data_IF_955125465200
#
_entry.id   IF_955125465200
#
_cell.length_a   1.000
_cell.length_b   1.000
_cell.length_c   1.000
_cell.angle_alpha   90.00
_cell.angle_beta   90.00
_cell.angle_gamma   90.00
#
_symmetry.space_group_name_H-M   'P 1'
#
loop_
_entity.id
_entity.type
_entity.pdbx_description
1 polymer ?
#
# COMPACT_ATOMS: atom_id res chain seq x y z
N UNK A 1 0.57 14.58 -8.35
CA UNK A 1 1.37 15.79 -8.82
C UNK A 1 2.58 16.42 -8.63
N UNK A 2 3.94 17.09 -9.02
CA UNK A 2 4.53 17.27 -8.01
C UNK A 2 4.13 18.78 -7.51
N UNK A 3 4.90 19.20 -6.37
CA UNK A 3 4.62 19.88 -5.56
C UNK A 3 4.55 21.67 -6.34
N UNK A 4 5.30 21.68 -7.30
CA UNK A 4 5.00 23.01 -8.10
C UNK A 4 3.60 23.01 -9.66
N UNK A 5 3.13 22.07 -9.03
CA UNK A 5 2.45 21.97 -10.62
C UNK A 5 1.21 22.70 -9.95
N UNK A 6 0.22 23.30 -10.81
CA UNK A 6 -1.37 23.79 -10.90
C UNK A 6 -1.70 22.83 -9.90
N UNK A 7 -2.48 23.33 -8.83
CA UNK A 7 -3.11 22.23 -8.30
C UNK A 7 -3.22 20.98 -8.13
N UNK A 8 -1.39 21.00 -6.81
CA UNK A 8 -0.62 19.84 -6.59
C UNK A 8 -1.86 19.50 -5.35
N UNK A 9 -1.67 18.15 -5.29
CA UNK A 9 -2.31 17.50 -3.97
C UNK A 9 -1.76 17.04 -3.26
N UNK A 10 -0.08 16.96 -3.11
CA UNK A 10 0.51 17.06 -2.03
C UNK A 10 0.21 17.77 -0.44
N UNK A 11 0.06 19.17 -0.89
CA UNK A 11 -0.34 20.05 0.73
C UNK A 11 -1.63 19.38 1.41
N UNK A 12 -2.76 18.98 0.31
CA UNK A 12 -3.83 18.55 1.13
C UNK A 12 -3.88 16.84 1.10
N UNK A 13 -3.14 16.03 0.81
CA UNK A 13 -2.69 14.65 1.16
C UNK A 13 -1.93 14.43 2.30
N UNK A 14 -1.14 15.86 2.73
CA UNK A 14 -0.33 15.74 3.76
C UNK A 14 -0.90 16.02 4.88
N UNK A 15 -1.97 17.02 5.08
CA UNK A 15 -3.17 17.90 5.88
C UNK A 15 -3.78 16.42 6.74
N UNK A 16 -4.42 15.98 5.49
CA UNK A 16 -5.49 14.47 5.70
C UNK A 16 -4.56 13.09 6.54
N UNK A 17 -3.68 12.84 5.67
CA UNK A 17 -2.75 12.43 6.55
C UNK A 17 -2.04 12.35 7.90
N UNK A 18 -1.93 13.76 8.41
CA UNK A 18 -2.06 14.27 9.85
C UNK A 18 -3.26 14.10 10.42
N UNK A 19 -4.43 14.80 10.16
CA UNK A 19 -6.07 14.28 10.40
C UNK A 19 -5.92 13.33 10.89
N UNK A 20 -5.49 12.00 9.64
CA UNK A 20 -5.82 10.68 10.24
C UNK A 20 -4.67 10.20 11.23
N UNK A 21 -3.82 10.58 11.24
CA UNK A 21 -2.97 9.93 12.25
C UNK A 21 -3.22 10.58 13.98
N UNK A 22 -3.90 11.69 13.72
CA UNK A 22 -3.96 11.96 15.34
C UNK A 22 -5.66 11.58 15.56
N UNK A 23 -6.26 11.22 14.55
CA UNK A 23 -7.54 10.90 15.37
C UNK A 23 -7.46 9.41 15.94
N UNK A 24 -7.94 9.01 17.10
CA UNK A 24 -7.90 7.72 17.91
C UNK A 24 -8.46 7.17 17.24
N UNK A 25 -9.64 7.29 16.02
CA UNK A 25 -10.53 6.27 15.65
C UNK A 25 -9.53 5.20 14.65
N UNK A 26 -8.39 5.74 14.13
CA UNK A 26 -7.67 5.34 13.34
C UNK A 26 -6.19 4.25 13.82
N UNK A 27 -6.55 4.26 15.58
CA UNK A 27 -5.76 2.55 16.29
C UNK A 27 -6.75 1.40 15.60
N UNK A 28 -5.51 0.78 16.12
CA UNK A 28 -5.53 -0.84 15.49
C UNK A 28 -5.98 -1.13 14.41
N UNK A 29 -6.21 0.03 13.45
CA UNK A 29 -6.64 -0.18 11.86
C UNK A 29 -5.39 -1.00 10.70
N UNK A 30 -4.17 -1.50 11.28
CA UNK A 30 -3.36 -1.66 10.75
C UNK A 30 -2.31 -0.28 10.06
N UNK A 31 -1.38 -0.27 9.31
CA UNK A 31 -0.63 0.39 8.28
C UNK A 31 -1.90 0.96 7.99
N UNK A 32 -1.71 2.28 6.94
CA UNK A 32 -3.03 3.19 6.38
C UNK A 32 -2.15 3.69 5.11
N UNK A 33 -2.71 3.90 4.37
CA UNK A 33 -2.71 4.88 2.99
C UNK A 33 -3.73 6.02 3.18
N UNK A 34 -3.37 7.30 2.86
CA UNK A 34 -4.52 8.30 3.05
C UNK A 34 -3.79 9.32 1.75
N UNK A 35 -4.94 9.01 0.83
CA UNK A 35 -4.66 10.15 -0.54
C UNK A 35 -6.11 10.15 -0.85
N UNK A 36 -6.02 11.39 -1.29
CA UNK A 36 -7.72 11.37 -2.51
C UNK A 36 -8.17 11.47 -1.26
N UNK A 37 -8.58 12.20 -0.17
CA UNK A 37 -9.94 12.19 0.80
C UNK A 37 -9.75 10.44 1.23
N UNK A 38 -9.11 9.49 1.17
CA UNK A 38 -9.65 8.52 1.38
C UNK A 38 -8.76 7.92 2.55
N UNK A 39 -8.79 6.70 3.32
CA UNK A 39 -8.94 6.05 3.92
C UNK A 39 -8.30 4.88 3.50
N UNK A 40 -7.05 3.86 3.47
CA UNK A 40 -7.03 2.23 2.85
C UNK A 40 -6.32 1.68 3.69
N UNK A 41 -6.57 0.57 3.93
CA UNK A 41 -5.74 -0.60 4.47
C UNK A 41 -4.36 -0.91 3.38
N UNK A 42 -3.03 -0.77 4.27
CA UNK A 42 -1.92 -1.21 4.10
C UNK A 42 -2.01 -2.83 2.64
N UNK A 43 -2.94 -3.56 3.10
CA UNK A 43 -2.73 -4.57 2.37
C UNK A 43 -3.57 -4.89 1.82
N UNK A 44 -4.92 -3.84 0.84
CA UNK A 44 -5.59 -4.35 -0.39
C UNK A 44 -5.38 -2.81 -1.07
N UNK A 45 -4.42 -2.10 -0.64
CA UNK A 45 -4.30 -0.79 -1.54
C UNK A 45 -3.18 -0.65 -2.29
N UNK A 46 -3.30 -0.28 -3.92
CA UNK A 46 -2.85 -0.37 -4.99
C UNK A 46 -2.69 0.72 -5.78
N UNK A 47 -1.68 0.92 -6.10
CA UNK A 47 -2.03 2.12 -7.27
C UNK A 47 -2.39 1.58 -8.79
N UNK A 48 -3.34 1.99 -9.59
CA UNK A 48 -4.35 1.32 -10.43
C UNK A 48 -4.17 2.37 -11.76
N UNK A 49 -3.41 3.64 -11.78
CA UNK A 49 -3.62 4.82 -12.61
C UNK A 49 -1.82 5.15 -12.63
N UNK A 50 -1.36 5.65 -13.76
CA UNK A 50 0.12 6.15 -14.28
C UNK A 50 -0.15 7.38 -13.75
N UNK A 51 -1.40 8.54 -13.95
CA UNK A 51 -1.52 10.10 -14.19
C UNK A 51 -2.24 10.38 -13.19
N UNK A 52 -3.40 9.44 -12.65
CA UNK A 52 -4.72 10.27 -12.21
C UNK A 52 -4.26 10.43 -10.01
N UNK A 53 -4.71 11.61 -9.99
CA UNK A 53 -4.85 11.66 -8.52
C UNK A 53 -5.31 10.74 -7.53
N UNK A 54 -6.71 10.18 -8.09
CA UNK A 54 -7.59 9.15 -7.31
C UNK A 54 -6.76 7.90 -8.11
N UNK A 55 -5.75 7.67 -7.93
CA UNK A 55 -5.00 6.42 -8.23
C UNK A 55 -4.70 5.33 -7.21
N UNK A 56 -4.70 5.82 -5.78
CA UNK A 56 -4.85 4.45 -4.78
C UNK A 56 -6.09 4.19 -4.73
N UNK A 57 -6.52 2.91 -4.85
CA UNK A 57 -7.47 1.88 -4.09
C UNK A 57 -7.27 0.63 -3.55
N UNK A 58 -8.49 0.45 -2.72
CA UNK A 58 -8.33 -1.01 -2.49
C UNK A 58 -9.37 -1.90 -3.26
N UNK A 59 -8.70 -2.07 -4.49
CA UNK A 59 -9.67 -2.99 -5.24
C UNK A 59 -10.25 -4.17 -5.21
N UNK A 60 -10.05 -5.12 -3.93
CA UNK A 60 -10.57 -6.18 -3.89
C UNK A 60 -11.89 -5.83 -2.57
N UNK A 61 -11.65 -4.79 -1.75
CA UNK A 61 -12.27 -5.09 -0.20
C UNK A 61 -13.24 -3.48 -0.04
N UNK A 62 -12.37 -2.31 -0.97
CA UNK A 62 -12.63 -1.46 -0.78
C UNK A 62 -12.18 -0.36 0.36
N UNK A 63 -12.10 0.68 0.48
CA UNK A 63 -11.13 1.77 1.44
C UNK A 63 -11.82 1.50 3.29
N UNK A 64 -11.71 1.78 3.98
CA UNK A 64 -11.24 1.50 5.65
C UNK A 64 -12.48 3.07 5.76
N UNK A 65 -12.71 3.81 5.35
CA UNK A 65 -13.14 4.83 5.60
C UNK A 65 -13.27 6.60 4.80
N UNK A 66 -13.34 7.86 4.45
CA UNK A 66 -13.34 8.87 3.99
C UNK A 66 -13.15 9.97 4.79
N UNK A 67 -12.62 10.81 3.81
CA UNK A 67 -12.46 12.31 4.98
C UNK A 67 -12.89 13.45 4.20
N UNK A 68 -13.71 13.98 4.57
CA UNK A 68 -14.41 15.08 4.59
C UNK A 68 -14.47 16.46 6.04
N UNK A 69 -13.89 17.30 5.38
CA UNK A 69 -13.48 18.89 6.32
C UNK A 69 -12.62 18.08 7.50
N UNK A 70 -11.69 17.36 7.66
CA UNK A 70 -10.58 17.22 8.06
C UNK A 70 -11.47 15.99 9.20
N UNK A 71 -12.45 15.62 9.11
CA UNK A 71 -13.67 14.38 9.79
C UNK A 71 -13.48 12.80 9.08
N UNK A 72 -13.29 12.00 9.82
CA UNK A 72 -12.72 10.68 9.11
C UNK A 72 -14.23 9.48 9.64
N UNK A 73 -14.98 9.61 8.76
CA UNK A 73 -16.14 8.51 8.25
C UNK A 73 -15.22 6.90 8.31
N UNK A 74 -15.16 6.13 9.43
CA UNK A 74 -15.00 4.92 9.08
C UNK A 74 -15.77 4.07 8.98
N UNK A 75 -16.37 3.45 8.03
CA UNK A 75 -16.96 2.31 8.23
C UNK A 75 -16.47 0.62 8.05
N UNK A 76 -15.28 0.76 7.77
CA UNK A 76 -14.27 -1.00 8.14
C UNK A 76 -13.47 -0.98 7.96
N UNK A 77 -12.95 -2.08 8.86
CA UNK A 77 -11.73 -2.58 9.53
C UNK A 77 -10.81 -3.71 8.92
N UNK A 78 -9.85 -3.91 8.29
CA UNK A 78 -9.34 -4.77 7.75
C UNK A 78 -9.60 -6.11 8.86
N UNK A 79 -10.16 -7.41 8.73
CA UNK A 79 -10.19 -8.91 9.74
C UNK A 79 -8.84 -9.43 9.56
N UNK A 80 -8.25 -9.77 8.53
CA UNK A 80 -6.61 -10.03 8.44
C UNK A 80 -5.83 -9.58 9.47
N UNK A 81 -4.62 -10.58 10.39
CA UNK A 81 -4.16 -10.07 11.29
C UNK A 81 -2.86 -9.06 10.54
N UNK A 82 -2.66 -8.38 11.51
CA UNK A 82 -1.33 -7.32 11.06
C UNK A 82 -0.83 -6.75 12.46
N UNK A 83 0.06 -5.92 11.77
CA UNK A 83 1.31 -5.12 13.13
C UNK A 83 1.35 -6.08 14.21
N UNK A 84 1.14 -5.75 15.39
CA UNK A 84 1.28 -6.46 16.57
C UNK A 84 0.88 -8.25 16.71
N UNK A 85 0.00 -8.50 15.97
CA UNK A 85 -0.71 -9.57 15.71
C UNK A 85 0.36 -10.49 14.50
N UNK A 86 1.29 -10.32 14.33
CA UNK A 86 2.23 -10.89 13.01
C UNK A 86 3.07 -11.68 13.94
N UNK A 87 3.62 -13.10 12.95
CA UNK A 87 4.48 -13.47 14.00
C UNK A 87 5.94 -13.00 13.44
N UNK A 88 6.60 -11.66 12.77
CA UNK A 88 6.69 -11.48 11.43
C UNK A 88 7.72 -10.70 12.59
N UNK A 89 9.08 -10.42 13.13
CA UNK A 89 10.05 -9.62 13.88
C UNK A 89 11.53 -9.28 13.06
N UNK A 90 11.23 -7.94 12.42
CA UNK A 90 12.79 -7.89 11.23
C UNK A 90 13.92 -7.10 12.42
N UNK A 91 13.31 -6.83 13.86
CA UNK A 91 14.60 -5.86 14.54
C UNK A 91 15.93 -6.52 14.26
N UNK A 92 16.25 -7.62 13.81
CA UNK A 92 17.67 -8.61 14.29
C UNK A 92 17.67 -9.07 13.14
N UNK A 93 17.20 -8.67 11.89
CA UNK A 93 17.56 -9.15 10.60
C UNK A 93 18.95 -7.89 10.10
N UNK A 94 19.62 -8.26 9.26
CA UNK A 94 20.40 -7.54 7.90
C UNK A 94 20.34 -7.47 6.68
N UNK A 95 19.32 -8.15 6.41
CA UNK A 95 18.77 -8.72 4.78
C UNK A 95 17.70 -9.20 5.26
N UNK A 96 16.83 -9.42 3.75
CA UNK A 96 15.87 -10.20 3.58
C UNK A 96 15.82 -11.21 2.38
N UNK A 97 15.32 -12.49 2.70
CA UNK A 97 15.31 -13.20 1.66
C UNK A 97 14.98 -12.75 -0.08
N UNK A 98 15.98 -13.00 -0.83
CA UNK A 98 16.08 -12.45 -2.05
C UNK A 98 14.39 -13.69 -2.98
N UNK A 99 13.74 -12.33 -3.28
CA UNK A 99 12.21 -13.04 -3.99
C UNK A 99 12.15 -12.07 -5.43
N UNK A 100 11.98 -13.27 -6.63
CA UNK A 100 11.85 -12.79 -7.68
C UNK A 100 10.40 -12.44 -8.11
N UNK A 101 10.31 -11.73 -9.59
CA UNK A 101 9.20 -11.59 -10.13
C UNK A 101 8.93 -12.06 -11.45
N UNK A 102 8.48 -13.00 -12.01
CA UNK A 102 8.36 -13.20 -13.18
C UNK A 102 7.54 -12.99 -14.13
N UNK A 103 6.65 -12.42 -15.01
CA UNK A 103 5.35 -11.60 -15.32
C UNK A 103 5.50 -13.16 -16.80
N UNK A 104 4.47 -13.19 -17.10
CA UNK A 104 3.50 -14.55 -17.85
C UNK A 104 2.89 -13.61 -18.95
N UNK A 105 2.75 -14.10 -20.34
CA UNK A 105 2.41 -14.18 -21.42
C UNK A 105 2.54 -14.29 -22.60
N UNK A 106 1.71 -14.23 -23.93
CA UNK A 106 1.81 -15.33 -24.34
C UNK A 106 3.41 -15.51 -24.93
N UNK A 107 3.86 -16.97 -25.02
CA UNK A 107 4.77 -17.25 -25.56
C UNK A 107 6.39 -16.22 -24.66
N UNK A 108 5.93 -16.36 -23.45
CA UNK A 108 7.24 -16.17 -22.60
C UNK A 108 7.89 -17.06 -21.99
N UNK A 109 8.87 -16.36 -22.32
CA UNK A 109 10.84 -16.87 -21.93
C UNK A 109 10.64 -17.56 -20.90
N UNK A 110 11.90 -18.58 -20.43
CA UNK A 110 11.90 -19.39 -19.45
C UNK A 110 13.04 -18.79 -18.46
N UNK A 111 13.57 -17.52 -19.61
CA UNK A 111 14.95 -17.22 -19.21
C UNK A 111 14.77 -16.70 -18.18
N UNK A 112 13.66 -15.71 -17.87
CA UNK A 112 13.92 -14.72 -16.62
C UNK A 112 14.05 -16.08 -14.88
N UNK A 113 12.82 -16.50 -15.15
CA UNK A 113 12.70 -17.60 -14.17
C UNK A 113 14.28 -18.78 -13.81
N UNK A 114 14.41 -19.27 -15.04
CA UNK A 114 16.65 -19.96 -14.85
C UNK A 114 17.19 -18.86 -14.65
N UNK A 115 17.11 -17.77 -15.02
CA UNK A 115 18.11 -16.99 -14.24
C UNK A 115 17.75 -16.46 -12.90
N UNK A 116 17.26 -16.28 -12.64
CA UNK A 116 16.46 -16.12 -10.95
C UNK A 116 17.06 -17.37 -10.12
N UNK A 117 16.60 -18.32 -10.61
CA UNK A 117 17.26 -20.28 -9.73
C UNK A 117 18.92 -19.63 -9.66
N UNK A 118 19.42 -20.05 -11.31
CA UNK A 118 20.60 -19.72 -10.90
C UNK A 118 21.52 -18.80 -10.36
N UNK A 119 20.92 -17.58 -10.04
CA UNK A 119 21.40 -16.33 -9.21
C UNK A 119 20.61 -16.86 -7.39
N UNK A 120 19.98 -18.13 -7.24
CA UNK A 120 20.14 -18.33 -6.03
C UNK A 120 19.12 -17.66 -5.14
N UNK A 121 18.04 -17.26 -6.13
CA UNK A 121 16.86 -16.73 -5.60
C UNK A 121 16.16 -17.34 -4.63
N UNK A 122 15.56 -17.43 -3.25
CA UNK A 122 15.20 -17.88 -2.05
C UNK A 122 13.49 -18.06 -2.32
N UNK A 123 12.77 -17.27 -3.46
CA UNK A 123 11.52 -17.83 -3.81
C UNK A 123 11.35 -16.93 -5.25
N UNK A 124 10.40 -17.06 -5.79
CA UNK A 124 9.56 -16.20 -7.03
C UNK A 124 7.92 -16.51 -7.12
N UNK A 125 7.38 -15.29 -7.60
CA UNK A 125 6.61 -15.00 -7.79
C UNK A 125 6.30 -14.74 -8.98
#
# INVERSE_FOLDING_TARGET
>A
RPSTSMSADGPFNLYNAVVTAADKASANRGVLVVMNDTVLDGRDVTKTNTTDVATFKSVNYGPLGYIHNGKIDYQRTPARKHTSDTPFDVSKLNELPKVGIVYNYANASDLPAKALVDAGYDGIV
#
